data_IF_002835805629
#
_entry.id   IF_002835805629
#
_cell.length_a   1.000
_cell.length_b   1.000
_cell.length_c   1.000
_cell.angle_alpha   90.00
_cell.angle_beta   90.00
_cell.angle_gamma   90.00
#
_symmetry.space_group_name_H-M   'P 1'
#
loop_
_entity.id
_entity.type
_entity.pdbx_description
1 polymer ?
#
# COMPACT_ATOMS: atom_id res chain seq x y z
N UNK A 1 -12.43 5.80 -20.26
CA UNK A 1 -11.64 5.84 -19.56
C UNK A 1 -11.83 6.02 -17.88
N UNK A 2 -11.18 4.98 -17.22
CA UNK A 2 -11.81 4.67 -15.91
C UNK A 2 -11.02 4.84 -14.86
N UNK A 3 -10.71 5.35 -13.77
CA UNK A 3 -9.95 5.73 -12.78
C UNK A 3 -10.60 4.99 -11.86
N UNK A 4 -9.04 4.26 -11.26
CA UNK A 4 -9.13 3.49 -10.28
C UNK A 4 -8.17 4.07 -8.71
N UNK A 5 -8.69 3.70 -7.67
CA UNK A 5 -7.73 3.96 -7.08
C UNK A 5 -7.41 3.18 -5.97
N UNK A 6 -5.89 2.68 -5.90
CA UNK A 6 -5.38 1.81 -5.40
C UNK A 6 -5.04 2.16 -3.87
N UNK A 7 -5.48 1.93 -2.96
CA UNK A 7 -4.47 1.84 -1.85
C UNK A 7 -3.17 1.01 -0.79
N UNK A 8 -2.13 1.04 -0.66
CA UNK A 8 -1.30 0.51 -0.42
C UNK A 8 -0.34 1.15 0.77
N UNK A 9 0.20 0.57 1.49
CA UNK A 9 1.35 0.93 2.36
C UNK A 9 2.50 0.12 2.48
N UNK A 10 3.49 1.06 3.46
CA UNK A 10 4.60 0.62 3.21
C UNK A 10 5.25 1.03 5.30
N UNK A 11 5.91 0.03 5.40
CA UNK A 11 6.73 0.27 6.92
C UNK A 11 8.21 0.30 6.93
N UNK A 12 8.45 1.15 7.88
CA UNK A 12 9.99 1.02 8.07
C UNK A 12 10.16 0.61 9.58
N UNK A 13 10.90 -0.30 10.24
CA UNK A 13 11.43 -0.75 11.37
C UNK A 13 12.96 -0.18 11.50
N UNK A 14 13.24 0.79 12.69
CA UNK A 14 14.80 1.22 12.47
C UNK A 14 15.50 -0.19 13.23
N UNK A 15 14.76 -0.76 14.36
CA UNK A 15 15.32 -1.88 14.91
C UNK A 15 15.74 -2.76 14.50
N UNK A 16 14.37 -3.26 13.99
CA UNK A 16 14.86 -5.02 13.14
C UNK A 16 15.49 -3.84 11.57
N UNK A 17 15.79 -2.98 11.19
CA UNK A 17 16.17 -3.04 9.54
C UNK A 17 15.71 -3.45 8.40
N UNK A 18 14.06 -3.41 9.05
CA UNK A 18 12.46 -4.23 8.11
C UNK A 18 12.14 -3.10 7.46
N UNK A 19 12.09 -3.52 5.53
CA UNK A 19 10.85 -2.67 5.27
C UNK A 19 9.77 -3.69 4.33
N UNK A 20 8.67 -3.53 4.81
CA UNK A 20 7.41 -4.39 4.63
C UNK A 20 6.31 -3.29 3.90
N UNK A 21 5.46 -3.69 3.41
CA UNK A 21 4.08 -3.24 2.08
C UNK A 21 3.28 -3.96 1.70
N UNK A 22 1.99 -3.79 1.38
CA UNK A 22 1.15 -4.30 0.86
C UNK A 22 0.03 -3.65 0.03
N UNK A 23 -0.55 -3.99 -0.78
CA UNK A 23 -1.36 -3.18 -1.21
C UNK A 23 -2.77 -4.18 -0.22
N UNK A 24 -3.65 -2.91 -0.02
CA UNK A 24 -4.97 -2.90 0.60
C UNK A 24 -5.64 -3.32 0.29
N UNK A 25 -6.36 -2.61 -1.10
CA UNK A 25 -7.27 -2.45 -1.85
C UNK A 25 -7.32 -1.60 -3.00
N UNK A 26 -8.38 -1.92 -4.02
CA UNK A 26 -8.49 -1.28 -5.19
C UNK A 26 -10.00 -0.46 -5.21
N UNK A 27 -10.37 0.31 -5.00
CA UNK A 27 -11.63 1.33 -5.19
C UNK A 27 -11.81 1.89 -6.07
N UNK A 28 -13.41 2.12 -6.54
CA UNK A 28 -14.16 3.01 -7.61
C UNK A 28 -13.74 4.08 -7.56
N UNK A 29 -13.66 4.89 -6.21
CA UNK A 29 -13.80 5.84 -5.74
C UNK A 29 -12.95 6.86 -5.25
N UNK A 30 -12.44 7.80 -4.79
CA UNK A 30 -11.72 8.43 -4.30
C UNK A 30 -12.08 8.49 -2.29
N UNK A 31 -13.49 8.41 -2.45
CA UNK A 31 -14.19 8.80 -0.67
C UNK A 31 -14.14 7.80 -0.02
N UNK A 32 -13.62 6.35 -1.53
CA UNK A 32 -14.15 4.84 -0.57
C UNK A 32 -12.51 4.52 -0.30
N UNK A 33 -11.31 4.94 -1.34
CA UNK A 33 -9.88 4.79 -0.41
C UNK A 33 -9.85 5.42 0.72
N UNK A 34 -10.06 6.63 0.51
CA UNK A 34 -9.50 7.72 2.00
C UNK A 34 -10.36 7.13 3.09
N UNK A 35 -11.44 6.59 3.34
CA UNK A 35 -12.04 6.36 4.01
C UNK A 35 -11.79 4.95 4.81
N UNK A 36 -11.25 3.94 3.98
CA UNK A 36 -10.19 3.02 4.20
C UNK A 36 -9.10 3.27 5.00
N UNK A 37 -8.51 4.06 3.99
CA UNK A 37 -6.95 4.76 4.53
C UNK A 37 -6.83 5.32 6.24
N UNK A 38 -7.86 6.11 6.12
CA UNK A 38 -8.30 6.92 7.80
C UNK A 38 -9.16 5.34 8.71
N UNK A 39 -9.52 4.35 8.45
CA UNK A 39 -9.71 3.30 9.12
C UNK A 39 -8.95 2.12 9.38
N UNK A 40 -7.38 2.29 8.55
CA UNK A 40 -6.35 1.02 8.57
C UNK A 40 -5.53 1.96 9.56
N UNK A 41 -5.17 3.58 9.54
CA UNK A 41 -4.20 4.43 10.18
C UNK A 41 -4.70 4.00 11.68
N UNK A 42 -5.97 4.38 11.85
CA UNK A 42 -6.90 4.43 13.02
C UNK A 42 -6.97 3.25 13.99
N UNK A 43 -7.05 2.01 13.61
CA UNK A 43 -6.57 0.55 13.56
C UNK A 43 -5.20 0.34 14.05
N UNK A 44 -4.71 0.66 12.92
CA UNK A 44 -2.99 1.07 13.33
C UNK A 44 -2.81 1.51 14.77
N UNK A 45 -2.88 2.63 14.35
CA UNK A 45 -2.97 3.62 16.20
C UNK A 45 -3.31 2.92 16.92
N UNK A 46 -4.92 1.55 17.10
CA UNK A 46 -5.20 1.50 18.41
C UNK A 46 -4.03 0.55 18.59
N UNK A 47 -3.56 -0.19 18.14
CA UNK A 47 -2.26 -1.21 18.45
C UNK A 47 -1.66 -0.52 19.25
N UNK A 48 -1.12 0.84 19.22
CA UNK A 48 0.08 1.26 19.70
C UNK A 48 -0.36 2.31 20.98
N UNK A 49 -1.51 2.56 21.17
CA UNK A 49 -2.51 3.47 21.98
C UNK A 49 -2.04 3.45 24.00
N UNK A 50 -1.15 2.18 24.15
CA UNK A 50 -1.04 1.99 25.44
C UNK A 50 0.50 1.10 25.21
N UNK A 51 1.55 1.00 24.60
CA UNK A 51 2.41 0.60 24.42
C UNK A 51 3.69 2.18 24.42
N UNK A 52 3.00 3.02 23.89
CA UNK A 52 4.08 4.51 23.63
C UNK A 52 3.34 5.00 22.97
N UNK A 53 3.85 6.88 22.98
CA UNK A 53 3.46 7.85 22.18
C UNK A 53 3.21 7.45 20.87
N UNK A 54 2.47 7.84 19.60
CA UNK A 54 2.61 7.65 18.45
C UNK A 54 2.00 9.20 17.78
N UNK A 55 2.17 9.31 16.86
CA UNK A 55 2.21 10.44 15.65
C UNK A 55 1.34 9.71 14.98
N UNK A 56 -0.20 10.20 14.33
CA UNK A 56 -0.74 10.22 13.03
C UNK A 56 -1.05 11.46 12.68
N UNK A 57 -1.02 11.37 11.01
CA UNK A 57 -0.82 12.64 10.11
C UNK A 57 -2.10 12.13 9.27
N UNK A 58 -2.61 12.73 8.66
CA UNK A 58 -3.61 12.20 7.88
C UNK A 58 -3.77 13.33 6.42
N UNK A 59 -3.88 13.09 5.22
CA UNK A 59 -3.81 14.01 4.38
C UNK A 59 -4.55 13.38 2.90
N UNK A 60 -5.00 13.76 1.97
CA UNK A 60 -6.20 13.51 1.45
C UNK A 60 -5.57 12.51 0.39
N UNK A 61 -4.35 11.57 -0.09
CA UNK A 61 -3.86 10.57 -0.48
C UNK A 61 -3.10 10.09 0.52
N UNK A 62 -2.78 10.49 1.54
CA UNK A 62 -1.80 9.20 2.14
C UNK A 62 -1.87 9.73 3.98
N UNK A 63 -1.76 8.90 4.49
CA UNK A 63 -1.85 9.05 6.05
C UNK A 63 -0.54 8.10 6.55
N UNK A 64 0.55 8.65 7.71
CA UNK A 64 0.98 7.93 8.63
C UNK A 64 0.94 7.94 9.89
N UNK A 65 1.78 7.06 9.92
CA UNK A 65 1.58 6.71 11.51
C UNK A 65 3.06 6.50 11.96
N UNK A 66 3.31 6.84 12.84
CA UNK A 66 5.16 7.26 13.10
C UNK A 66 5.05 6.83 15.28
N UNK A 67 6.10 5.98 15.73
CA UNK A 67 6.01 5.74 16.94
C UNK A 67 7.49 6.59 16.98
N UNK A 68 7.42 6.87 18.47
CA UNK A 68 8.66 7.06 18.97
C UNK A 68 10.28 6.34 19.46
N UNK A 69 9.52 4.83 18.94
CA UNK A 69 10.60 3.84 18.57
C UNK A 69 11.14 4.09 17.22
N UNK A 70 10.93 4.70 16.28
CA UNK A 70 11.05 5.03 15.27
C UNK A 70 10.57 4.05 14.19
N UNK A 71 9.65 3.43 14.37
CA UNK A 71 8.53 2.64 13.26
C UNK A 71 7.67 3.29 12.44
N UNK A 72 7.62 3.23 12.00
CA UNK A 72 6.92 3.88 10.54
C UNK A 72 6.28 3.35 9.80
N UNK A 73 4.74 3.60 9.77
CA UNK A 73 3.74 2.98 8.65
C UNK A 73 3.12 4.26 7.87
N UNK A 74 3.41 4.58 6.57
CA UNK A 74 2.50 4.76 5.40
C UNK A 74 1.96 4.38 4.82
N UNK A 75 0.79 4.91 4.67
CA UNK A 75 -1.04 4.38 3.76
C UNK A 75 -0.73 5.41 2.84
N UNK A 76 -0.65 4.92 1.25
CA UNK A 76 -1.19 6.01 0.00
C UNK A 76 -2.01 5.17 -1.12
N UNK A 77 -2.62 6.63 -1.20
CA UNK A 77 -3.84 6.22 -2.51
C UNK A 77 -3.00 6.70 -4.07
N UNK A 78 -2.89 5.61 -4.61
CA UNK A 78 -2.52 5.52 -5.87
C UNK A 78 -3.79 6.06 -6.73
N UNK A 79 -3.87 6.84 -7.52
CA UNK A 79 -4.56 7.32 -8.37
C UNK A 79 -4.24 6.44 -9.81
N UNK A 80 -5.04 5.81 -10.77
CA UNK A 80 -4.84 4.70 -11.91
C UNK A 80 -5.70 5.00 -13.29
N UNK A 81 -5.41 5.82 -14.46
CA UNK A 81 -6.40 5.70 -15.26
C UNK A 81 -5.67 4.39 -16.64
N UNK A 82 -7.26 3.72 -16.34
CA UNK A 82 -6.83 2.68 -17.26
C UNK A 82 -8.15 2.41 -18.36
N UNK A 83 -7.90 1.94 -19.87
CA UNK A 83 -9.08 1.61 -20.50
C UNK A 83 -9.77 1.00 -19.91
N UNK A 84 -11.19 0.83 -19.71
CA UNK A 84 -12.59 0.10 -19.31
C UNK A 84 -12.29 -1.29 -19.58
N UNK A 85 -11.58 -1.72 -21.08
CA UNK A 85 -11.82 -2.85 -21.11
C UNK A 85 -10.12 -3.72 -20.69
N UNK A 86 -9.58 -3.32 -19.84
CA UNK A 86 -8.55 -3.85 -19.07
C UNK A 86 -9.23 -3.59 -17.64
N UNK A 87 -9.88 -3.18 -16.82
CA UNK A 87 -10.43 -2.77 -15.39
C UNK A 87 -10.24 -4.36 -14.67
N UNK A 88 -11.05 -5.36 -15.66
CA UNK A 88 -11.45 -6.54 -14.87
C UNK A 88 -10.13 -7.14 -14.59
N UNK A 89 -9.28 -7.44 -15.92
CA UNK A 89 -8.10 -7.85 -15.46
C UNK A 89 -7.05 -7.50 -14.55
N UNK A 90 -6.89 -6.28 -14.05
CA UNK A 90 -6.48 -4.61 -13.84
C UNK A 90 -6.74 -5.21 -12.07
N UNK A 91 -8.06 -5.45 -11.88
CA UNK A 91 -8.63 -6.15 -10.67
C UNK A 91 -8.53 -6.98 -9.88
N UNK A 92 -8.35 -7.97 -11.28
CA UNK A 92 -7.59 -9.22 -10.89
C UNK A 92 -6.81 -9.43 -10.41
N UNK A 93 -6.15 -8.95 -11.16
CA UNK A 93 -4.69 -8.98 -10.98
C UNK A 93 -3.75 -8.31 -9.44
N UNK A 94 -4.47 -7.36 -9.09
CA UNK A 94 -4.58 -6.64 -7.88
C UNK A 94 -4.82 -7.24 -6.39
N UNK A 95 -6.02 -8.21 -6.87
CA UNK A 95 -6.65 -8.99 -5.60
C UNK A 95 -5.50 -10.24 -5.64
N UNK A 96 -4.93 -10.72 -6.87
CA UNK A 96 -4.06 -11.88 -6.77
C UNK A 96 -2.79 -11.13 -6.11
N UNK A 97 -2.21 -10.16 -5.85
CA UNK A 97 -1.13 -9.55 -4.50
C UNK A 97 -1.08 -9.15 -3.67
N UNK A 98 -2.33 -8.52 -3.08
CA UNK A 98 -3.15 -8.01 -2.14
C UNK A 98 -2.99 -9.83 -1.13
N UNK A 99 -3.51 -10.69 -1.85
CA UNK A 99 -3.52 -12.14 -1.59
C UNK A 99 -2.06 -12.71 -1.44
N UNK A 100 -1.19 -12.29 -1.61
CA UNK A 100 0.15 -12.83 -1.60
C UNK A 100 0.84 -12.41 0.16
N UNK A 101 0.26 -11.55 -0.04
CA UNK A 101 0.91 -11.21 1.28
C UNK A 101 1.97 -9.68 1.43
N UNK A 102 3.72 -9.78 2.13
CA UNK A 102 4.80 -8.87 2.07
C UNK A 102 4.74 -9.13 0.14
N UNK A 103 5.00 -8.52 -0.46
CA UNK A 103 5.46 -8.81 -1.40
C UNK A 103 6.95 -9.34 -1.86
N UNK A 104 7.39 -9.28 -0.84
CA UNK A 104 9.15 -9.53 -0.60
C UNK A 104 9.40 -10.79 -0.80
N UNK A 105 8.70 -11.57 -0.62
CA UNK A 105 8.68 -13.37 0.04
C UNK A 105 8.41 -13.93 -1.20
N UNK A 106 7.86 -13.91 -2.27
CA UNK A 106 7.59 -14.96 -3.48
C UNK A 106 7.10 -15.00 -4.50
N UNK A 107 7.87 -13.78 -5.56
CA UNK A 107 6.99 -14.29 -6.91
C UNK A 107 8.40 -13.21 -7.82
N UNK A 108 8.43 -14.72 -8.66
CA UNK A 108 9.49 -14.05 -10.28
C UNK A 108 9.72 -12.73 -10.49
N UNK A 109 8.76 -12.01 -10.09
CA UNK A 109 8.53 -10.35 -11.00
C UNK A 109 9.58 -9.54 -10.31
N UNK A 110 10.12 -10.45 -9.06
CA UNK A 110 11.64 -9.35 -8.20
C UNK A 110 12.84 -9.42 -9.37
N UNK A 111 12.59 -10.51 -10.24
CA UNK A 111 14.06 -11.09 -11.04
C UNK A 111 14.35 -9.39 -11.82
N UNK A 112 13.66 -8.72 -11.71
CA UNK A 112 14.05 -7.52 -12.25
C UNK A 112 14.75 -6.33 -11.61
N UNK A 113 16.14 -6.51 -10.79
CA UNK A 113 16.85 -5.87 -10.26
C UNK A 113 16.87 -4.50 -9.41
N UNK A 114 15.37 -4.05 -9.12
CA UNK A 114 15.71 -3.06 -7.87
C UNK A 114 14.03 -3.24 -7.31
N UNK A 115 13.90 -4.66 -6.44
CA UNK A 115 13.17 -5.04 -6.23
C UNK A 115 14.02 -5.16 -4.53
N UNK A 116 13.82 -3.68 -3.74
CA UNK A 116 15.08 -3.67 -2.75
C UNK A 116 14.10 -3.24 -1.34
N UNK A 117 12.50 -2.89 -1.42
CA UNK A 117 11.51 -2.75 -0.48
C UNK A 117 10.15 -2.71 -0.96
N UNK A 118 9.19 -3.42 -0.45
CA UNK A 118 8.14 -3.37 -0.45
C UNK A 118 7.48 -2.57 -0.97
N UNK A 119 7.94 -1.24 -0.88
CA UNK A 119 6.95 0.34 -1.47
C UNK A 119 7.41 0.07 -2.93
N UNK A 120 8.40 -0.62 -3.07
CA UNK A 120 9.37 -0.68 -4.82
C UNK A 120 8.40 -1.91 -5.19
N UNK A 121 8.12 -2.92 -4.53
CA UNK A 121 7.72 -4.01 -5.64
C UNK A 121 6.18 -3.85 -5.36
N UNK A 122 5.37 -3.08 -4.86
CA UNK A 122 4.04 -2.35 -4.71
C UNK A 122 3.97 -1.68 -5.97
N UNK A 123 4.94 -0.54 -6.29
CA UNK A 123 4.85 0.16 -7.26
C UNK A 123 5.16 -0.15 -8.64
N UNK A 124 6.28 -1.23 -8.72
CA UNK A 124 6.72 -2.00 -9.98
C UNK A 124 5.29 -2.93 -10.36
N UNK A 125 5.02 -3.24 -8.83
CA UNK A 125 3.41 -3.95 -9.52
C UNK A 125 2.20 -3.01 -9.93
N UNK A 126 2.30 -1.95 -9.51
CA UNK A 126 1.20 -0.91 -10.22
C UNK A 126 1.72 -0.53 -11.59
N UNK A 127 2.93 -0.45 -11.77
CA UNK A 127 3.65 0.35 -13.37
C UNK A 127 3.75 -1.49 -14.59
N UNK A 128 3.72 -2.38 -13.83
CA UNK A 128 3.77 -3.74 -15.01
C UNK A 128 2.12 -3.93 -15.26
N UNK A 129 1.09 -3.26 -14.45
CA UNK A 129 -0.47 -3.60 -14.34
C UNK A 129 -0.44 -2.56 -15.39
N UNK A 130 0.15 -1.61 -15.86
CA UNK A 130 -0.53 -0.23 -16.34
C UNK A 130 -0.19 -0.61 -18.05
N UNK A 131 0.67 -1.60 -18.26
CA UNK A 131 1.28 -2.35 -19.90
C UNK A 131 0.04 -3.40 -19.93
N UNK A 132 -0.47 -4.06 -19.19
CA UNK A 132 -0.85 -4.95 -19.13
C UNK A 132 -2.04 -4.57 -20.84
#
# INVERSE_FOLDING_TARGET
MKELFVLAWHSYAEVEDELDGAIVNVFNTLEEAQKEMKEQVEETDSFYENSESTKVVIEDLQATFQTDSNYFIKYYIQEVTLPEAKETKYKEALEKISKLGSVCSDFELCKHKACTDSAGAVLIALEALKNL
#
